data_IF_496899541688
#
_entry.id   IF_496899541688
#
_cell.length_a   1.000
_cell.length_b   1.000
_cell.length_c   1.000
_cell.angle_alpha   90.00
_cell.angle_beta   90.00
_cell.angle_gamma   90.00
#
_symmetry.space_group_name_H-M   'P 1'
#
loop_
_entity.id
_entity.type
_entity.pdbx_description
1 polymer ?
#
# COMPACT_ATOMS: atom_id res chain seq x y z
N UNK A 1 49.98 36.67 1.49
CA UNK A 1 48.81 35.60 2.22
C UNK A 1 47.86 35.40 1.75
N UNK A 2 48.20 34.09 1.02
CA UNK A 2 46.98 33.43 0.65
C UNK A 2 46.04 32.61 1.58
N UNK A 3 45.37 32.80 2.04
CA UNK A 3 44.43 31.91 3.22
C UNK A 3 44.34 30.81 2.15
N UNK A 4 44.77 29.58 3.09
CA UNK A 4 44.55 28.40 2.37
C UNK A 4 43.02 27.96 3.28
N UNK A 5 42.22 28.47 2.37
CA UNK A 5 40.77 27.63 2.66
C UNK A 5 40.92 26.63 3.05
N UNK A 6 40.69 25.86 4.17
CA UNK A 6 40.97 24.29 4.69
C UNK A 6 40.02 23.62 4.21
N UNK A 7 40.01 22.94 3.17
CA UNK A 7 38.78 21.96 2.75
C UNK A 7 38.21 21.64 3.89
N UNK A 8 37.23 21.97 4.34
CA UNK A 8 36.04 21.23 5.64
C UNK A 8 35.85 19.98 4.98
N UNK A 9 36.98 18.58 6.07
CA UNK A 9 36.29 17.26 5.16
C UNK A 9 34.70 16.93 5.94
N UNK A 10 33.75 16.58 4.73
CA UNK A 10 32.66 16.26 4.74
C UNK A 10 32.25 14.85 4.74
N UNK A 11 31.93 13.93 5.74
CA UNK A 11 31.83 12.08 5.18
C UNK A 11 30.04 12.20 5.66
N UNK A 12 29.97 11.65 5.12
CA UNK A 12 28.84 10.81 4.56
C UNK A 12 28.38 9.14 5.24
N UNK A 13 28.04 9.14 6.40
CA UNK A 13 28.06 7.47 6.66
C UNK A 13 26.98 7.04 6.80
N UNK A 14 26.40 5.83 6.39
CA UNK A 14 25.06 5.04 6.24
C UNK A 14 25.45 4.30 7.69
N UNK A 15 24.28 4.02 8.36
CA UNK A 15 24.07 3.70 9.56
C UNK A 15 22.69 2.99 9.64
N UNK A 16 22.47 1.69 10.78
CA UNK A 16 21.02 1.91 11.40
C UNK A 16 20.60 2.66 11.97
N UNK A 17 19.59 3.14 12.10
CA UNK A 17 18.42 3.68 12.80
C UNK A 17 18.88 3.53 14.67
N UNK A 18 18.91 4.45 15.33
CA UNK A 18 18.85 4.30 16.42
C UNK A 18 17.47 4.91 17.08
N UNK A 19 16.92 4.46 17.48
CA UNK A 19 15.69 4.87 18.35
C UNK A 19 15.77 6.29 18.87
N UNK A 20 16.47 5.99 19.82
CA UNK A 20 17.17 6.82 21.33
C UNK A 20 17.49 8.19 20.81
N UNK A 21 18.58 7.96 19.66
CA UNK A 21 19.41 8.66 19.28
C UNK A 21 18.68 9.96 18.54
N UNK A 22 17.78 9.28 17.28
CA UNK A 22 17.78 9.65 15.87
C UNK A 22 16.25 10.15 15.49
N UNK A 23 15.41 9.99 16.33
CA UNK A 23 14.18 9.63 16.23
C UNK A 23 13.16 11.45 16.19
N UNK A 24 13.61 12.55 16.89
CA UNK A 24 13.83 13.17 16.69
C UNK A 24 14.47 14.34 15.16
N UNK A 25 15.98 14.20 14.78
CA UNK A 25 16.29 14.40 14.11
C UNK A 25 15.45 14.08 12.36
N UNK A 26 15.36 12.53 13.19
CA UNK A 26 14.60 11.83 11.00
C UNK A 26 13.03 12.33 11.02
N UNK A 27 12.56 12.91 12.44
CA UNK A 27 11.05 13.43 12.31
C UNK A 27 10.94 14.78 11.76
N UNK A 28 12.37 16.03 12.07
CA UNK A 28 13.16 17.09 11.34
C UNK A 28 13.40 17.17 9.91
N UNK A 29 14.04 15.60 9.12
CA UNK A 29 14.14 15.56 7.86
C UNK A 29 12.94 14.94 6.89
N UNK A 30 11.76 14.36 7.71
CA UNK A 30 10.86 13.72 7.40
C UNK A 30 10.00 15.33 6.78
N UNK A 31 9.96 16.30 7.85
CA UNK A 31 9.14 17.18 7.77
C UNK A 31 9.95 18.36 6.79
N UNK A 32 10.73 18.18 6.66
CA UNK A 32 11.58 19.03 5.50
C UNK A 32 11.89 18.24 4.28
N UNK A 33 11.60 17.46 4.04
CA UNK A 33 11.24 16.63 2.99
C UNK A 33 9.60 16.12 2.59
N UNK A 34 8.66 16.81 3.21
CA UNK A 34 7.57 17.23 2.60
C UNK A 34 7.69 18.27 1.84
N UNK A 35 7.45 18.26 0.60
CA UNK A 35 7.66 18.95 -0.70
C UNK A 35 6.43 18.95 -1.25
N UNK A 36 5.39 20.17 -1.39
CA UNK A 36 4.03 19.93 -2.12
C UNK A 36 4.82 20.81 -3.52
N UNK A 37 4.40 20.56 -4.77
CA UNK A 37 4.96 21.59 -5.67
C UNK A 37 5.12 22.96 -5.44
N UNK A 38 6.92 23.53 -5.85
CA UNK A 38 6.79 24.52 -6.30
C UNK A 38 5.86 25.72 -6.56
N UNK A 39 5.29 26.27 -5.77
CA UNK A 39 4.56 27.70 -6.11
C UNK A 39 2.90 27.57 -5.57
N UNK A 40 3.02 27.36 -4.24
CA UNK A 40 1.95 27.37 -3.27
C UNK A 40 0.57 26.51 -3.70
N UNK A 41 1.27 25.47 -4.32
CA UNK A 41 0.10 24.00 -4.78
C UNK A 41 -0.30 23.52 -3.76
N UNK A 42 -1.47 22.73 -3.22
CA UNK A 42 -1.85 21.96 -2.39
C UNK A 42 -0.77 20.94 -2.32
N UNK A 43 -0.97 20.28 -0.81
CA UNK A 43 0.31 19.26 -0.68
C UNK A 43 -0.07 18.16 -0.02
N UNK A 44 -0.10 17.05 0.48
CA UNK A 44 -0.51 15.83 1.42
C UNK A 44 1.13 15.81 2.38
N UNK A 45 0.71 16.14 3.64
CA UNK A 45 2.02 16.18 4.92
C UNK A 45 1.43 14.42 5.44
N UNK A 46 2.47 13.96 5.53
CA UNK A 46 2.34 12.61 6.84
C UNK A 46 3.09 12.52 7.92
N UNK A 47 2.57 12.75 8.80
CA UNK A 47 2.73 12.69 10.44
C UNK A 47 2.49 11.14 11.16
N UNK A 48 3.80 10.91 11.17
CA UNK A 48 4.08 9.57 11.37
C UNK A 48 3.81 8.87 13.14
N UNK A 49 3.46 10.30 14.07
CA UNK A 49 2.95 9.78 15.00
C UNK A 49 4.17 9.41 16.12
N UNK A 50 5.38 10.62 15.33
CA UNK A 50 6.71 9.69 16.37
C UNK A 50 7.63 8.44 16.39
N UNK A 51 6.73 7.63 15.13
CA UNK A 51 7.21 6.45 15.05
C UNK A 51 7.59 6.48 14.01
N UNK A 52 8.89 6.31 13.07
CA UNK A 52 9.51 6.50 11.99
C UNK A 52 9.76 5.61 11.33
N UNK A 53 9.57 4.05 12.23
CA UNK A 53 9.09 2.11 11.59
C UNK A 53 7.87 2.30 11.53
N UNK A 54 7.26 3.11 11.65
CA UNK A 54 5.42 2.15 11.49
C UNK A 54 4.97 1.36 10.56
N UNK A 55 5.25 1.59 9.58
CA UNK A 55 5.33 1.48 7.96
C UNK A 55 6.09 0.32 7.54
N UNK A 56 6.82 0.03 8.36
CA UNK A 56 7.19 -1.73 7.99
C UNK A 56 7.73 -2.04 8.89
N UNK A 57 7.20 -1.80 10.54
CA UNK A 57 7.48 -2.71 11.30
C UNK A 57 6.29 -4.11 11.42
N UNK A 58 5.45 -3.78 10.72
CA UNK A 58 4.06 -4.75 10.56
C UNK A 58 4.82 -6.29 9.88
N UNK A 59 5.50 -5.67 9.00
CA UNK A 59 6.33 -6.36 8.19
C UNK A 59 7.64 -7.19 8.12
N UNK A 60 7.90 -8.06 9.46
CA UNK A 60 8.98 -8.49 9.69
C UNK A 60 9.74 -9.47 8.26
N UNK A 61 11.14 -9.95 8.03
CA UNK A 61 11.98 -8.67 8.46
C UNK A 61 12.06 -7.50 7.86
N UNK A 62 12.14 -6.44 8.73
CA UNK A 62 12.72 -4.93 8.47
C UNK A 62 13.75 -4.07 8.58
N UNK A 63 14.29 -2.83 8.07
CA UNK A 63 15.25 -2.64 8.41
C UNK A 63 15.20 -0.78 8.58
N UNK A 64 15.79 -0.10 8.50
CA UNK A 64 15.71 1.45 8.56
C UNK A 64 17.45 1.73 8.56
N UNK A 65 17.39 2.72 7.66
CA UNK A 65 19.12 3.14 7.41
C UNK A 65 18.76 4.80 7.40
N UNK A 66 19.72 5.22 8.11
CA UNK A 66 20.11 6.58 7.86
C UNK A 66 21.48 7.29 7.17
N UNK A 67 21.10 8.01 7.02
CA UNK A 67 23.11 8.90 6.40
C UNK A 67 22.86 10.11 7.41
N UNK A 68 24.11 9.89 8.01
CA UNK A 68 24.47 11.08 9.13
C UNK A 68 25.67 11.50 8.06
N UNK A 69 25.73 12.68 8.36
CA UNK A 69 26.89 13.93 8.05
C UNK A 69 27.58 14.08 8.71
N UNK A 70 29.07 13.81 8.83
CA UNK A 70 30.24 14.08 10.07
C UNK A 70 30.94 15.61 9.73
N UNK A 71 31.20 16.46 10.28
CA UNK A 71 31.73 17.67 10.36
C UNK A 71 33.05 17.58 10.60
N UNK A 72 34.33 17.90 10.35
CA UNK A 72 35.57 18.15 11.41
C UNK A 72 34.95 18.98 12.54
N UNK A 73 33.81 19.92 12.73
CA UNK A 73 33.51 20.41 13.98
C UNK A 73 33.00 19.21 15.05
N UNK A 74 32.45 17.95 14.91
CA UNK A 74 31.92 17.21 15.35
C UNK A 74 30.62 17.01 15.32
N UNK A 75 29.93 18.01 14.54
CA UNK A 75 28.51 18.30 14.02
C UNK A 75 28.20 17.03 13.33
N UNK A 76 27.29 16.91 13.76
CA UNK A 76 26.25 15.46 13.28
C UNK A 76 25.09 15.61 13.06
N UNK A 77 24.57 15.29 11.64
CA UNK A 77 23.49 15.66 11.00
C UNK A 77 23.00 14.63 10.28
N UNK A 78 21.43 13.78 10.81
CA UNK A 78 20.44 13.05 9.57
C UNK A 78 19.99 13.88 8.05
N UNK A 79 20.67 13.44 7.06
CA UNK A 79 20.64 14.29 6.03
C UNK A 79 19.65 13.34 4.97
N UNK A 80 19.57 12.21 5.44
CA UNK A 80 18.86 11.28 4.70
C UNK A 80 18.36 10.03 5.15
N UNK A 81 17.55 9.30 4.53
CA UNK A 81 17.06 7.93 5.66
C UNK A 81 16.27 7.04 4.55
N UNK A 82 15.84 5.62 4.49
CA UNK A 82 15.61 4.75 4.14
C UNK A 82 15.12 3.84 4.90
N UNK A 83 13.81 3.15 3.75
CA UNK A 83 13.44 2.05 5.45
C UNK A 83 12.95 0.91 4.20
N UNK A 84 13.27 -0.32 4.76
CA UNK A 84 12.81 -2.18 3.88
C UNK A 84 12.22 -2.38 4.83
N UNK A 85 11.50 -3.59 4.49
CA UNK A 85 11.00 -4.54 4.34
C UNK A 85 10.71 -6.14 3.41
N UNK A 86 10.64 -7.21 4.01
CA UNK A 86 10.69 -8.53 2.91
C UNK A 86 9.53 -9.01 3.40
N UNK A 87 8.99 -9.63 2.23
CA UNK A 87 7.81 -10.75 2.81
C UNK A 87 7.99 -11.63 1.17
N UNK A 88 7.42 -12.84 1.55
CA UNK A 88 7.29 -13.65 0.60
C UNK A 88 5.89 -13.63 -0.14
N UNK A 89 5.99 -13.40 -1.33
CA UNK A 89 4.76 -13.16 -2.44
C UNK A 89 4.69 -14.33 -3.86
N UNK A 90 3.32 -13.96 -3.98
CA UNK A 90 2.74 -15.15 -5.36
C UNK A 90 3.46 -14.26 -6.88
N UNK A 91 4.05 -14.68 -7.22
CA UNK A 91 4.80 -14.20 -8.26
C UNK A 91 4.59 -14.75 -9.78
N UNK A 92 3.53 -15.62 -9.44
CA UNK A 92 3.21 -16.44 -10.89
C UNK A 92 2.20 -17.83 -10.28
N UNK A 93 2.44 -18.59 -11.54
CA UNK A 93 1.91 -19.73 -11.83
C UNK A 93 2.56 -20.72 -12.00
N UNK A 94 3.17 -22.22 -11.66
CA UNK A 94 3.53 -23.25 -12.26
C UNK A 94 2.80 -23.33 -13.88
N UNK A 95 3.06 -23.48 -15.06
CA UNK A 95 2.17 -24.08 -15.67
C UNK A 95 1.87 -25.70 -15.50
N UNK A 96 0.80 -26.19 -15.63
CA UNK A 96 0.69 -27.98 -15.56
C UNK A 96 1.87 -28.19 -16.48
N UNK A 97 3.29 -29.09 -16.23
CA UNK A 97 3.90 -29.86 -17.38
C UNK A 97 3.09 -31.24 -18.19
N UNK A 98 2.95 -30.79 -19.26
CA UNK A 98 2.02 -31.38 -20.24
C UNK A 98 2.57 -33.34 -20.25
N UNK A 99 1.77 -33.47 -19.07
CA UNK A 99 2.26 -35.00 -19.12
C UNK A 99 1.73 -35.92 -19.98
N UNK A 100 2.58 -37.05 -20.66
CA UNK A 100 2.59 -37.60 -21.82
C UNK A 100 1.26 -38.54 -21.05
N UNK A 101 0.34 -38.43 -22.18
CA UNK A 101 -0.83 -38.96 -21.83
C UNK A 101 -0.71 -40.62 -21.39
N UNK A 102 -0.91 -40.45 -19.80
CA UNK A 102 -1.02 -41.96 -20.05
C UNK A 102 -2.48 -42.26 -19.06
N UNK A 103 -3.05 -42.77 -19.62
CA UNK A 103 -5.02 -42.85 -19.66
C UNK A 103 -4.56 -43.84 -17.97
N UNK A 104 -5.10 -42.81 -17.40
CA UNK A 104 -6.03 -42.65 -16.42
C UNK A 104 -6.65 -41.47 -15.62
N UNK A 105 -8.27 -41.47 -15.42
CA UNK A 105 -8.87 -40.29 -14.78
C UNK A 105 -8.39 -38.54 -14.34
N UNK A 106 -8.90 -38.08 -15.37
CA UNK A 106 -8.40 -36.48 -15.19
C UNK A 106 -8.81 -35.96 -13.59
N UNK A 107 -7.63 -35.88 -12.91
CA UNK A 107 -7.26 -34.67 -11.64
C UNK A 107 -6.85 -33.54 -12.46
N UNK A 108 -7.33 -32.60 -12.81
CA UNK A 108 -6.53 -31.54 -13.04
C UNK A 108 -6.33 -30.81 -12.14
N UNK A 109 -4.65 -30.86 -12.00
CA UNK A 109 -4.35 -30.42 -10.70
C UNK A 109 -4.04 -28.60 -10.80
N UNK A 110 -4.48 -28.92 -9.70
CA UNK A 110 -4.94 -27.09 -8.92
C UNK A 110 -3.77 -26.24 -9.27
N UNK A 111 -3.95 -24.94 -9.79
CA UNK A 111 -2.89 -24.18 -10.36
C UNK A 111 -2.21 -24.06 -8.66
N UNK A 112 -0.65 -24.06 -8.66
CA UNK A 112 0.23 -23.86 -7.70
C UNK A 112 1.07 -22.56 -7.70
N UNK A 113 0.91 -21.95 -6.95
CA UNK A 113 1.51 -20.68 -6.69
C UNK A 113 3.32 -20.75 -6.95
N UNK A 114 3.75 -19.74 -7.90
CA UNK A 114 5.06 -19.58 -7.35
C UNK A 114 5.49 -18.54 -6.75
N UNK A 115 6.38 -18.70 -5.89
CA UNK A 115 6.99 -17.49 -4.79
C UNK A 115 7.70 -16.94 -4.94
N UNK A 116 8.04 -16.15 -4.45
CA UNK A 116 9.46 -15.27 -4.17
C UNK A 116 9.41 -14.26 -3.15
N UNK A 117 11.00 -14.41 -2.59
CA UNK A 117 11.57 -13.35 -1.40
C UNK A 117 11.67 -11.89 -1.80
N UNK A 118 10.77 -10.82 -1.80
CA UNK A 118 10.62 -9.73 -2.49
C UNK A 118 10.88 -8.63 -1.08
N UNK A 119 11.82 -7.39 -1.54
CA UNK A 119 11.87 -6.64 -0.57
C UNK A 119 11.43 -5.40 -1.02
N UNK A 120 10.99 -5.22 -0.43
CA UNK A 120 9.90 -3.32 -0.28
C UNK A 120 10.68 -1.81 -0.25
N UNK A 121 11.43 -1.41 -0.70
CA UNK A 121 11.94 0.13 -0.30
C UNK A 121 10.68 1.31 -0.29
N UNK A 122 10.92 1.50 1.15
CA UNK A 122 9.81 2.87 1.46
C UNK A 122 10.34 3.90 2.11
N UNK A 123 9.89 4.89 1.54
CA UNK A 123 9.80 6.59 2.34
C UNK A 123 11.38 6.55 2.21
N UNK A 124 12.27 6.87 0.83
CA UNK A 124 13.51 7.28 0.69
C UNK A 124 13.51 8.95 0.86
N UNK A 125 14.06 9.48 1.48
CA UNK A 125 14.06 10.54 1.96
C UNK A 125 15.66 11.41 2.06
N UNK A 126 15.88 12.25 1.21
CA UNK A 126 17.02 13.45 1.19
C UNK A 126 17.09 14.67 1.30
N UNK A 127 17.64 15.19 2.60
CA UNK A 127 17.39 16.56 2.31
C UNK A 127 17.56 17.40 1.73
N UNK A 128 16.86 18.53 1.02
CA UNK A 128 16.77 19.74 0.24
C UNK A 128 17.96 20.10 -0.46
N UNK A 129 18.81 20.59 0.81
CA UNK A 129 19.89 20.93 1.00
C UNK A 129 21.28 19.56 0.54
N UNK A 130 21.20 18.73 0.80
CA UNK A 130 21.83 17.88 0.57
C UNK A 130 21.53 17.07 -1.02
N UNK A 131 20.44 17.15 -1.64
CA UNK A 131 20.13 16.62 -2.77
C UNK A 131 21.33 16.56 -3.74
N UNK A 132 21.08 15.37 -4.70
CA UNK A 132 22.69 15.84 -5.80
C UNK A 132 24.01 15.67 -5.23
N UNK A 133 24.43 14.48 -3.89
CA UNK A 133 25.76 14.24 -3.51
C UNK A 133 25.36 12.74 -3.24
N UNK A 134 24.91 11.68 -4.15
CA UNK A 134 24.95 10.90 -4.53
C UNK A 134 24.10 10.05 -3.22
N UNK A 135 23.71 10.60 -1.99
CA UNK A 135 23.44 9.85 -0.74
C UNK A 135 21.94 8.93 -0.80
N UNK A 136 21.42 9.62 -1.99
CA UNK A 136 20.19 8.77 -2.01
C UNK A 136 20.80 7.61 -2.55
N UNK A 137 21.14 7.45 -3.71
CA UNK A 137 22.12 6.34 -4.21
C UNK A 137 22.56 5.10 -3.01
N UNK A 138 23.46 6.00 -2.21
CA UNK A 138 24.58 5.26 -1.03
C UNK A 138 23.36 4.21 -0.29
N UNK A 139 22.25 5.05 0.07
CA UNK A 139 21.20 4.37 1.31
C UNK A 139 20.63 3.46 0.41
N UNK A 140 20.45 3.63 -1.05
CA UNK A 140 19.62 1.96 -1.54
C UNK A 140 20.41 1.13 -1.72
N UNK A 141 21.74 1.18 -2.09
CA UNK A 141 23.12 0.44 -2.90
C UNK A 141 23.07 -0.42 -1.13
N UNK A 142 23.10 0.30 -0.19
CA UNK A 142 23.45 -0.23 1.37
C UNK A 142 22.35 -0.79 2.19
N UNK A 143 21.24 -0.80 1.32
CA UNK A 143 19.80 -1.22 1.88
C UNK A 143 19.48 -2.61 0.68
N UNK A 144 19.58 -2.52 -0.32
CA UNK A 144 20.11 -3.85 -1.42
C UNK A 144 21.05 -4.99 -0.59
N UNK A 145 22.21 -4.62 -0.52
CA UNK A 145 22.96 -5.31 0.67
C UNK A 145 22.17 -6.00 1.67
N UNK A 146 21.63 -5.32 2.47
CA UNK A 146 21.20 -5.47 3.74
C UNK A 146 19.65 -6.69 2.65
N UNK A 147 19.07 -6.56 1.84
CA UNK A 147 18.04 -7.12 0.79
C UNK A 147 18.89 -8.58 0.64
N UNK A 148 19.70 -8.78 0.06
CA UNK A 148 20.87 -9.76 -0.19
C UNK A 148 21.33 -10.57 0.80
N UNK A 149 21.60 -9.93 1.77
CA UNK A 149 22.04 -10.82 2.75
C UNK A 149 20.74 -11.48 3.41
N UNK A 150 19.72 -11.12 3.37
CA UNK A 150 18.49 -11.68 3.84
C UNK A 150 17.81 -12.80 2.61
N UNK A 151 18.75 -12.54 1.89
CA UNK A 151 17.66 -13.82 0.42
C UNK A 151 16.80 -13.11 -0.27
N UNK A 152 16.55 -12.07 -0.16
CA UNK A 152 15.92 -11.51 -1.59
C UNK A 152 15.65 -11.39 -2.91
N UNK A 153 14.89 -12.23 -3.53
CA UNK A 153 15.18 -12.25 -5.02
C UNK A 153 14.78 -11.33 -5.68
N UNK A 154 14.22 -10.20 -5.32
CA UNK A 154 13.55 -9.52 -6.06
C UNK A 154 13.18 -8.26 -4.71
N UNK A 155 13.87 -6.75 -5.13
CA UNK A 155 13.37 -5.46 -4.73
C UNK A 155 12.37 -4.89 -5.45
N UNK A 156 11.54 -4.03 -4.86
CA UNK A 156 10.58 -3.32 -5.59
C UNK A 156 10.52 -1.53 -5.27
N UNK A 157 9.73 -0.50 -5.48
CA UNK A 157 9.65 0.54 -5.02
C UNK A 157 8.07 1.11 -5.71
N UNK A 158 7.87 2.16 -4.85
CA UNK A 158 6.57 2.99 -5.74
C UNK A 158 6.97 4.53 -5.48
N UNK A 159 6.44 4.89 -6.43
CA UNK A 159 6.45 6.48 -6.47
C UNK A 159 5.66 7.04 -7.11
N UNK A 160 5.02 8.42 -7.25
CA UNK A 160 4.36 8.98 -8.15
C UNK A 160 4.82 9.09 -9.54
N UNK A 161 4.25 9.24 -10.55
CA UNK A 161 4.81 9.22 -11.72
C UNK A 161 5.19 10.44 -12.60
N UNK A 162 5.11 11.52 -11.81
CA UNK A 162 5.14 12.75 -11.80
C UNK A 162 7.10 13.19 -11.31
N UNK A 163 7.35 12.11 -9.99
CA UNK A 163 8.48 12.06 -9.30
C UNK A 163 9.79 12.17 -10.04
N UNK A 164 10.32 12.72 -11.12
CA UNK A 164 11.31 12.60 -11.99
C UNK A 164 12.53 12.47 -11.12
N UNK A 165 12.76 12.83 -9.87
CA UNK A 165 14.05 12.43 -9.62
C UNK A 165 14.34 11.34 -8.63
N UNK A 166 12.93 10.65 -8.17
CA UNK A 166 12.76 9.16 -7.49
C UNK A 166 12.77 7.98 -8.93
N UNK A 167 12.35 8.50 -10.30
CA UNK A 167 12.50 7.35 -11.41
C UNK A 167 14.07 7.77 -11.81
N UNK A 168 14.86 8.74 -12.21
CA UNK A 168 15.99 9.13 -12.27
C UNK A 168 16.54 8.01 -11.66
N UNK A 169 16.71 8.49 -10.46
CA UNK A 169 17.76 7.90 -9.47
C UNK A 169 17.57 5.90 -9.56
N UNK A 170 16.34 5.78 -9.46
CA UNK A 170 15.68 3.92 -9.44
C UNK A 170 16.20 3.28 -11.03
N UNK A 171 15.12 4.16 -11.98
CA UNK A 171 15.40 3.48 -13.43
C UNK A 171 16.52 4.10 -13.96
N UNK A 172 17.63 4.71 -13.33
CA UNK A 172 18.86 5.04 -14.09
C UNK A 172 19.96 5.21 -13.18
N UNK A 173 19.93 4.77 -12.04
CA UNK A 173 21.28 4.63 -11.14
C UNK A 173 21.30 3.26 -10.50
N UNK A 174 20.07 2.97 -10.16
CA UNK A 174 19.99 1.75 -9.37
C UNK A 174 19.57 0.70 -10.13
N UNK A 175 19.63 0.47 -11.34
CA UNK A 175 19.28 -0.54 -12.17
C UNK A 175 17.38 -0.72 -12.11
N UNK A 176 16.55 -0.44 -11.22
CA UNK A 176 15.13 -1.14 -11.42
C UNK A 176 14.65 -0.95 -12.55
N UNK A 177 13.47 -1.72 -13.01
CA UNK A 177 12.96 -1.55 -14.31
C UNK A 177 11.64 -1.44 -13.90
N UNK A 178 10.59 -0.01 -14.80
CA UNK A 178 9.60 -0.12 -14.48
C UNK A 178 8.39 -1.44 -14.50
N UNK A 179 7.55 -1.59 -13.67
CA UNK A 179 6.99 -2.49 -13.07
C UNK A 179 5.26 -2.34 -13.40
N UNK A 180 4.92 -2.35 -12.35
CA UNK A 180 3.48 -2.03 -12.50
C UNK A 180 3.08 -0.58 -12.14
N UNK A 181 1.58 -0.28 -12.81
CA UNK A 181 0.97 1.14 -12.60
C UNK A 181 -0.22 1.14 -11.61
N UNK A 182 -0.09 0.34 -10.37
CA UNK A 182 -1.39 0.60 -9.84
C UNK A 182 -1.90 2.19 -9.44
N UNK A 183 -3.62 2.47 -9.09
CA UNK A 183 -3.96 3.20 -9.02
C UNK A 183 -4.55 2.97 -7.76
N UNK A 184 -4.42 4.54 -6.43
CA UNK A 184 -4.79 4.69 -5.06
C UNK A 184 -6.27 5.51 -5.71
N UNK A 185 -7.20 5.07 -5.02
CA UNK A 185 -8.18 5.27 -5.31
C UNK A 185 -9.02 5.64 -3.63
N UNK A 186 -9.22 7.24 -3.32
CA UNK A 186 -9.36 8.30 -2.46
C UNK A 186 -10.81 7.92 -2.58
N UNK A 187 -12.10 8.24 -1.24
CA UNK A 187 -13.27 7.90 -1.06
C UNK A 187 -13.51 9.08 0.51
N UNK A 188 -13.51 10.27 0.02
CA UNK A 188 -13.99 11.01 1.18
C UNK A 188 -14.94 10.22 1.94
N UNK A 189 -14.86 10.67 3.53
CA UNK A 189 -15.82 9.93 4.48
C UNK A 189 -16.75 11.40 4.54
N UNK A 190 -18.02 11.30 4.01
CA UNK A 190 -18.92 12.54 4.57
C UNK A 190 -19.79 12.22 6.19
N UNK A 191 -20.76 13.56 6.16
CA UNK A 191 -21.22 13.21 7.43
C UNK A 191 -22.22 12.69 7.39
N UNK A 192 -22.84 12.44 6.82
CA UNK A 192 -24.10 11.69 6.26
C UNK A 192 -23.77 9.84 6.32
N UNK A 193 -24.39 8.98 6.26
CA UNK A 193 -24.36 7.25 6.36
C UNK A 193 -24.52 7.37 4.70
N UNK A 194 -23.99 6.81 3.94
CA UNK A 194 -24.04 5.97 3.00
C UNK A 194 -25.02 4.52 3.04
N UNK A 195 -26.48 4.92 1.95
CA UNK A 195 -27.16 3.58 1.95
C UNK A 195 -26.74 2.02 1.64
N UNK A 196 -27.03 1.14 2.41
CA UNK A 196 -26.52 0.05 2.22
C UNK A 196 -28.09 -0.46 1.16
N UNK A 197 -27.62 -1.25 -0.35
CA UNK A 197 -28.52 -1.91 -0.78
C UNK A 197 -29.00 -2.92 0.12
N UNK A 198 -30.91 -3.04 -0.13
CA UNK A 198 -31.42 -4.32 0.74
C UNK A 198 -31.30 -5.52 0.67
N UNK A 199 -30.61 -5.87 -0.76
CA UNK A 199 -30.58 -6.87 -1.99
C UNK A 199 -29.18 -7.32 -1.24
N UNK A 200 -28.36 -6.67 -0.59
CA UNK A 200 -26.91 -6.97 -0.29
C UNK A 200 -26.49 -7.53 0.98
N UNK A 201 -26.67 -8.41 1.74
CA UNK A 201 -26.42 -8.85 3.03
C UNK A 201 -24.76 -8.85 3.12
N UNK A 202 -24.37 -7.98 4.15
CA UNK A 202 -22.95 -7.78 4.29
C UNK A 202 -22.93 -8.42 5.63
N UNK A 203 -21.91 -9.43 5.72
CA UNK A 203 -21.25 -10.48 6.74
C UNK A 203 -19.83 -9.99 7.12
N UNK A 204 -19.75 -10.09 8.70
CA UNK A 204 -18.22 -9.95 8.82
C UNK A 204 -18.01 -11.54 9.43
N UNK A 205 -16.44 -12.20 8.44
CA UNK A 205 -16.24 -13.45 8.69
C UNK A 205 -15.37 -13.54 9.87
N UNK A 206 -15.26 -14.55 10.23
CA UNK A 206 -14.26 -15.01 11.23
C UNK A 206 -13.15 -15.34 10.38
N UNK A 207 -11.77 -14.17 11.15
CA UNK A 207 -10.49 -14.41 10.93
C UNK A 207 -9.72 -15.70 10.22
N UNK A 208 -10.12 -16.60 10.84
CA UNK A 208 -9.64 -18.38 10.46
C UNK A 208 -10.20 -18.57 8.90
N UNK A 209 -11.72 -18.39 8.57
CA UNK A 209 -12.62 -18.00 7.40
C UNK A 209 -11.96 -17.43 6.42
N UNK A 210 -11.84 -15.96 6.84
CA UNK A 210 -11.29 -14.81 5.70
C UNK A 210 -9.74 -15.49 5.33
N UNK A 211 -9.02 -16.27 6.07
CA UNK A 211 -7.63 -17.14 5.69
C UNK A 211 -8.10 -17.82 4.54
N UNK A 212 -9.41 -18.58 5.00
CA UNK A 212 -9.37 -19.67 4.22
C UNK A 212 -9.71 -19.22 2.94
N UNK A 213 -10.93 -18.40 2.55
CA UNK A 213 -11.33 -17.79 1.42
C UNK A 213 -10.24 -17.04 0.40
N UNK A 214 -9.14 -16.41 1.79
CA UNK A 214 -8.45 -15.61 0.63
C UNK A 214 -7.31 -16.30 0.34
N UNK A 215 -6.36 -17.79 0.79
CA UNK A 215 -6.12 -18.23 0.13
C UNK A 215 -6.26 -19.30 -0.73
N UNK A 216 -7.81 -19.17 -1.14
CA UNK A 216 -8.14 -20.53 -2.27
C UNK A 216 -8.18 -19.57 -3.23
N UNK A 217 -8.92 -18.16 -2.78
CA UNK A 217 -9.29 -16.85 -3.98
C UNK A 217 -8.06 -16.03 -4.65
N UNK A 218 -7.02 -15.97 -3.60
CA UNK A 218 -5.93 -15.22 -4.06
C UNK A 218 -4.85 -16.01 -4.55
N UNK A 219 -4.64 -17.34 -4.66
CA UNK A 219 -3.72 -18.11 -4.30
C UNK A 219 -2.71 -17.80 -5.65
N UNK A 220 -2.87 -17.41 -7.21
CA UNK A 220 -2.16 -17.18 -8.00
C UNK A 220 -2.31 -15.66 -8.34
N UNK A 221 -2.50 -14.92 -7.09
CA UNK A 221 -3.10 -12.79 -7.59
C UNK A 221 -1.71 -13.12 -6.95
N UNK A 222 -0.80 -11.44 -8.15
CA UNK A 222 -0.03 -11.27 -7.85
C UNK A 222 0.47 -10.15 -6.63
N UNK A 223 2.09 -10.29 -6.16
CA UNK A 223 2.08 -10.16 -4.40
C UNK A 223 1.06 -10.54 -3.63
N UNK A 224 0.31 -11.37 -3.65
CA UNK A 224 -0.20 -12.15 -2.31
C UNK A 224 0.98 -12.63 -1.23
N UNK A 225 0.36 -12.23 -0.21
CA UNK A 225 1.32 -12.74 0.67
C UNK A 225 1.30 -13.97 1.38
N UNK A 226 2.48 -15.23 1.70
CA UNK A 226 1.95 -16.57 2.24
C UNK A 226 1.89 -16.22 3.07
N UNK A 227 1.90 -15.24 4.42
CA UNK A 227 1.85 -15.31 5.07
C UNK A 227 0.27 -14.48 5.41
N UNK A 228 -0.69 -14.45 4.57
CA UNK A 228 -1.91 -14.14 4.92
C UNK A 228 -2.64 -13.75 6.37
N UNK A 229 -2.49 -14.91 7.00
CA UNK A 229 -2.95 -15.05 8.26
C UNK A 229 -2.31 -14.09 9.10
N UNK A 230 -1.20 -13.48 9.41
CA UNK A 230 -0.57 -12.50 9.93
C UNK A 230 -0.93 -11.04 9.72
N UNK A 231 -1.56 -11.14 8.71
CA UNK A 231 -1.97 -9.89 8.01
C UNK A 231 -3.75 -9.90 8.53
N UNK A 232 -4.39 -10.60 8.21
CA UNK A 232 -5.74 -10.93 8.43
C UNK A 232 -5.69 -10.93 10.32
N UNK A 233 -5.18 -11.41 11.29
CA UNK A 233 -4.91 -11.66 12.43
C UNK A 233 -4.32 -10.73 13.27
N UNK A 234 -3.46 -9.21 12.74
CA UNK A 234 -3.05 -7.69 12.90
C UNK A 234 -3.78 -7.16 13.78
N UNK A 235 -3.62 -6.66 14.80
CA UNK A 235 -4.69 -5.53 15.40
C UNK A 235 -4.97 -4.06 14.95
N UNK A 236 -4.29 -4.45 13.87
CA UNK A 236 -4.92 -2.86 12.44
C UNK A 236 -5.62 -3.31 11.73
N UNK A 237 -6.37 -5.14 11.72
CA UNK A 237 -7.33 -5.61 10.78
C UNK A 237 -8.76 -5.20 11.33
N UNK A 238 -9.07 -4.52 10.84
CA UNK A 238 -10.26 -4.32 11.70
C UNK A 238 -12.07 -5.51 11.11
N UNK A 239 -11.36 -5.85 10.50
CA UNK A 239 -12.01 -7.46 9.66
C UNK A 239 -12.38 -7.53 8.17
N UNK A 240 -12.47 -8.61 8.12
CA UNK A 240 -12.97 -8.88 6.60
C UNK A 240 -14.52 -9.31 6.62
N UNK A 241 -15.02 -8.66 5.72
CA UNK A 241 -16.39 -8.16 5.00
C UNK A 241 -16.68 -9.02 3.91
N UNK A 242 -17.39 -9.53 3.48
CA UNK A 242 -18.27 -10.55 2.39
C UNK A 242 -19.72 -9.93 2.21
N UNK A 243 -19.95 -9.66 1.23
CA UNK A 243 -21.15 -8.98 0.15
C UNK A 243 -21.42 -10.02 -0.24
N UNK A 244 -22.86 -10.52 -0.28
CA UNK A 244 -23.47 -11.61 -0.76
C UNK A 244 -25.32 -11.25 -1.10
N UNK A 245 -25.80 -11.70 -1.88
CA UNK A 245 -26.87 -11.62 -1.99
C UNK A 245 -28.08 -11.99 -0.62
N UNK A 246 -29.10 -10.61 -0.33
CA UNK A 246 -29.76 -10.91 1.30
C UNK A 246 -30.35 -12.49 1.32
N UNK A 247 -30.96 -12.91 0.48
CA UNK A 247 -31.99 -14.14 0.23
C UNK A 247 -30.75 -15.21 0.06
N UNK A 248 -29.61 -14.99 -0.27
CA UNK A 248 -28.70 -16.31 -0.34
C UNK A 248 -28.90 -17.00 1.15
N UNK A 249 -28.06 -18.39 0.83
CA UNK A 249 -28.47 -19.28 2.15
C UNK A 249 -27.25 -18.75 3.55
N UNK A 250 -25.54 -18.15 2.54
CA UNK A 250 -24.79 -17.62 3.65
C UNK A 250 -25.04 -16.23 4.31
N UNK A 251 -26.25 -15.86 3.64
CA UNK A 251 -26.71 -14.51 4.61
C UNK A 251 -27.61 -14.64 5.83
N UNK A 252 -28.41 -15.66 5.47
CA UNK A 252 -29.24 -16.45 6.92
C UNK A 252 -28.43 -17.12 8.30
N UNK A 253 -27.57 -17.71 7.08
CA UNK A 253 -26.80 -18.50 8.19
C UNK A 253 -24.95 -19.05 7.75
N UNK A 254 -23.85 -18.63 8.05
CA UNK A 254 -22.40 -18.63 7.75
C UNK A 254 -22.29 -20.06 8.59
N UNK A 255 -21.71 -20.76 7.64
CA UNK A 255 -21.47 -21.86 7.95
C UNK A 255 -19.65 -22.36 7.66
N UNK A 256 -18.98 -21.75 7.27
CA UNK A 256 -17.60 -21.65 7.20
C UNK A 256 -17.39 -21.17 5.85
N UNK A 257 -16.20 -20.72 5.56
CA UNK A 257 -15.28 -20.43 4.02
C UNK A 257 -15.62 -21.86 3.51
N UNK A 258 -15.20 -22.89 4.21
CA UNK A 258 -15.51 -23.95 3.24
C UNK A 258 -16.76 -24.36 2.33
N UNK A 259 -17.91 -24.37 3.03
CA UNK A 259 -18.62 -24.35 2.63
C UNK A 259 -19.56 -23.39 1.68
N UNK A 260 -18.96 -21.62 2.06
CA UNK A 260 -19.34 -21.37 1.39
C UNK A 260 -18.63 -21.12 -0.16
N UNK A 261 -17.66 -21.46 -0.14
CA UNK A 261 -16.71 -21.61 -1.81
C UNK A 261 -16.90 -23.08 -2.27
N UNK A 262 -17.05 -24.04 -1.61
CA UNK A 262 -18.24 -25.62 -2.52
C UNK A 262 -19.56 -25.32 -2.89
N UNK A 263 -20.20 -24.21 -2.83
CA UNK A 263 -21.26 -23.19 -3.77
C UNK A 263 -21.90 -22.10 -3.33
N UNK A 264 -20.97 -21.14 -3.56
CA UNK A 264 -20.91 -19.20 -3.90
C UNK A 264 -22.45 -18.80 -4.75
N UNK A 265 -22.96 -17.84 -4.12
CA UNK A 265 -23.78 -17.25 -4.92
C UNK A 265 -23.40 -17.08 -6.24
N UNK A 266 -24.42 -16.33 -7.21
CA UNK A 266 -24.12 -15.92 -8.37
C UNK A 266 -23.21 -14.76 -8.63
N UNK A 267 -23.22 -14.40 -7.67
CA UNK A 267 -22.45 -12.87 -7.29
C UNK A 267 -21.96 -12.70 -6.03
N UNK A 268 -21.02 -12.15 -5.31
CA UNK A 268 -20.85 -11.68 -4.15
C UNK A 268 -18.90 -11.00 -4.61
N UNK A 269 -18.66 -10.65 -3.19
CA UNK A 269 -17.54 -9.85 -2.88
C UNK A 269 -16.92 -10.13 -1.62
N UNK A 270 -15.71 -9.72 -1.65
CA UNK A 270 -15.08 -9.59 -0.27
C UNK A 270 -14.27 -8.53 -0.14
N UNK A 271 -13.67 -7.97 0.91
CA UNK A 271 -12.74 -6.71 1.03
C UNK A 271 -12.27 -6.95 2.84
N UNK A 272 -11.24 -6.59 3.33
CA UNK A 272 -10.72 -6.35 4.49
C UNK A 272 -10.46 -5.10 4.96
N UNK A 273 -10.45 -4.35 5.68
CA UNK A 273 -10.01 -2.89 6.58
C UNK A 273 -8.87 -3.01 7.57
N UNK A 274 -8.27 -2.14 6.19
CA UNK A 274 -6.98 -1.85 7.75
C UNK A 274 -6.76 -0.51 8.08
N UNK A 275 -6.28 -0.57 9.59
CA UNK A 275 -6.54 1.19 10.74
C UNK A 275 -5.22 1.82 10.10
N UNK A 276 -5.50 2.31 8.87
CA UNK A 276 -3.72 3.29 8.60
C UNK A 276 -3.49 4.60 9.82
N UNK A 277 -4.98 4.69 10.46
CA UNK A 277 -5.15 5.85 11.09
C UNK A 277 -4.14 5.89 12.47
N UNK A 278 -4.09 4.72 12.76
CA UNK A 278 -3.26 4.32 14.15
C UNK A 278 -1.60 4.21 13.79
N UNK A 279 -1.42 4.58 12.13
CA UNK A 279 -0.04 4.57 11.80
C UNK A 279 0.27 5.89 11.74
N UNK A 280 -0.25 6.43 10.94
CA UNK A 280 -0.27 7.72 10.13
C UNK A 280 -1.00 8.57 10.10
N UNK A 281 -0.87 9.91 10.15
CA UNK A 281 -1.67 10.87 9.91
C UNK A 281 -1.43 11.37 8.74
N UNK A 282 -2.42 11.94 7.99
CA UNK A 282 -2.48 13.11 6.65
C UNK A 282 -2.52 14.38 7.08
N UNK A 283 -2.52 15.36 6.15
CA UNK A 283 -2.54 16.69 6.49
C UNK A 283 -2.72 17.46 4.99
N UNK A 284 -3.51 17.90 4.62
CA UNK A 284 -3.62 18.61 3.18
C UNK A 284 -3.45 20.14 4.04
N UNK A 285 -1.89 20.28 2.83
CA UNK A 285 -1.50 21.91 3.25
C UNK A 285 -1.72 22.55 2.01
N UNK A 286 -1.20 24.44 2.24
CA UNK A 286 -1.42 25.24 1.05
C UNK A 286 -2.95 25.17 0.37
N UNK A 287 -3.92 25.11 0.96
CA UNK A 287 -5.24 25.84 0.87
C UNK A 287 -5.95 26.93 1.14
N UNK A 288 -6.06 27.82 0.31
CA UNK A 288 -6.72 29.08 0.92
C UNK A 288 -7.50 29.20 1.16
N UNK A 289 -8.40 30.32 1.98
CA UNK A 289 -9.28 30.27 3.10
C UNK A 289 -10.46 30.29 2.56
N UNK A 290 -10.29 31.06 1.38
CA UNK A 290 -12.10 30.45 0.19
C UNK A 290 -12.27 29.23 0.27
N UNK A 291 -11.22 28.15 -0.31
CA UNK A 291 -11.22 26.65 -0.38
C UNK A 291 -11.79 26.19 0.78
N UNK A 292 -10.91 26.76 2.26
CA UNK A 292 -11.17 26.14 3.32
C UNK A 292 -12.47 26.18 4.13
N UNK A 293 -13.26 27.68 3.40
CA UNK A 293 -14.51 28.03 3.96
C UNK A 293 -15.64 27.29 3.30
N UNK A 294 -14.97 27.05 1.79
CA UNK A 294 -16.55 26.39 1.10
C UNK A 294 -16.24 24.73 1.43
N UNK A 295 -15.11 23.93 2.36
CA UNK A 295 -15.22 23.01 2.21
C UNK A 295 -16.01 22.68 3.67
N UNK A 296 -15.77 23.33 4.45
CA UNK A 296 -16.19 23.82 6.13
C UNK A 296 -17.84 23.94 5.18
N UNK A 297 -18.34 24.99 4.68
CA UNK A 297 -20.10 25.32 4.48
C UNK A 297 -20.55 23.65 3.65
N UNK A 298 -20.07 23.24 2.84
CA UNK A 298 -20.45 21.68 2.33
C UNK A 298 -20.41 20.86 3.43
N UNK A 299 -19.76 20.63 4.60
CA UNK A 299 -19.55 19.39 6.10
C UNK A 299 -21.05 20.32 6.81
N UNK A 300 -20.91 21.42 7.02
CA UNK A 300 -22.56 22.08 7.56
C UNK A 300 -23.43 21.97 7.12
N UNK A 301 -23.48 21.91 5.51
CA UNK A 301 -24.68 21.63 4.98
C UNK A 301 -25.05 20.32 4.93
N UNK A 302 -24.05 19.01 4.87
CA UNK A 302 -24.27 17.84 5.16
C UNK A 302 -24.68 17.23 6.28
N UNK A 303 -24.22 17.72 7.51
CA UNK A 303 -24.29 17.45 8.46
C UNK A 303 -26.32 17.84 9.17
N UNK A 304 -26.18 19.46 8.62
CA UNK A 304 -28.01 20.04 8.88
C UNK A 304 -28.80 19.17 7.53
N UNK A 305 -28.73 18.53 6.75
CA UNK A 305 -29.35 17.89 5.67
C UNK A 305 -29.20 16.50 5.07
N UNK A 306 -28.70 15.33 6.43
CA UNK A 306 -28.15 14.07 5.92
C UNK A 306 -28.76 13.64 4.92
N UNK A 307 -30.56 13.82 4.85
CA UNK A 307 -31.03 13.05 3.97
C UNK A 307 -31.06 13.18 2.37
N UNK A 308 -30.36 14.12 2.08
CA UNK A 308 -29.85 14.86 0.71
C UNK A 308 -28.80 14.20 0.46
N UNK A 309 -27.85 13.52 1.15
CA UNK A 309 -26.90 12.98 0.94
C UNK A 309 -25.88 13.15 0.34
N UNK A 310 -25.79 14.64 0.21
CA UNK A 310 -24.91 15.84 -0.67
C UNK A 310 -23.06 15.17 -0.52
N UNK A 311 -22.79 14.59 -1.02
CA UNK A 311 -21.23 14.92 -1.18
C UNK A 311 -20.41 16.01 -0.29
N UNK A 312 -20.50 15.51 0.54
CA UNK A 312 -19.10 16.97 1.40
C UNK A 312 -17.68 16.66 1.39
N UNK A 313 -16.55 18.11 1.55
CA UNK A 313 -15.23 17.85 1.74
C UNK A 313 -15.08 17.61 3.02
N UNK A 314 -14.73 16.16 3.39
CA UNK A 314 -14.34 16.31 5.01
C UNK A 314 -13.20 17.08 5.33
N UNK A 315 -12.70 17.52 6.58
CA UNK A 315 -11.85 17.96 6.98
C UNK A 315 -10.22 17.25 6.96
N UNK A 316 -9.50 18.21 5.55
CA UNK A 316 -8.57 17.30 5.40
C UNK A 316 -7.55 18.47 5.41
N UNK A 317 -7.61 19.69 5.65
CA UNK A 317 -7.08 20.76 6.71
C UNK A 317 -5.99 20.67 7.62
N UNK A 318 -7.05 19.16 8.60
CA UNK A 318 -6.16 19.21 9.82
C UNK A 318 -5.59 17.53 9.69
N UNK A 319 -4.55 16.98 10.89
CA UNK A 319 -4.63 15.99 11.07
C UNK A 319 -5.54 14.87 10.56
N UNK A 320 -5.52 13.96 9.92
CA UNK A 320 -6.68 13.39 9.64
C UNK A 320 -6.19 11.58 9.16
N UNK A 321 -7.11 10.54 9.70
CA UNK A 321 -6.40 9.33 9.12
C UNK A 321 -7.17 8.55 8.01
N UNK A 322 -7.10 7.47 7.56
CA UNK A 322 -7.29 6.66 6.39
C UNK A 322 -7.74 5.18 6.75
N UNK A 323 -8.72 4.63 6.71
CA UNK A 323 -9.26 3.45 6.37
C UNK A 323 -8.57 3.24 4.85
N UNK A 324 -7.81 1.96 4.98
CA UNK A 324 -7.41 1.21 3.57
C UNK A 324 -7.38 0.20 3.32
N UNK A 325 -9.06 -0.16 2.16
CA UNK A 325 -9.64 -1.04 2.11
C UNK A 325 -8.31 -2.30 1.24
N UNK A 326 -8.55 -3.48 1.44
CA UNK A 326 -7.54 -4.70 0.94
C UNK A 326 -8.03 -5.84 0.47
N UNK A 327 -7.27 -6.80 -0.08
CA UNK A 327 -7.90 -8.10 -0.29
C UNK A 327 -9.10 -8.15 -0.86
N UNK A 328 -9.49 -7.22 -1.94
CA UNK A 328 -10.86 -7.19 -2.71
C UNK A 328 -10.63 -7.95 -3.70
N UNK A 329 -11.85 -8.72 -3.87
CA UNK A 329 -12.16 -10.29 -4.32
C UNK A 329 -13.32 -10.15 -4.42
N UNK A 330 -14.25 -10.94 -5.56
CA UNK A 330 -15.49 -11.23 -6.03
C UNK A 330 -15.45 -11.68 -7.28
N UNK A 331 -16.74 -12.17 -7.03
CA UNK A 331 -17.19 -13.11 -8.40
C UNK A 331 -19.03 -12.98 -8.75
N UNK A 332 -19.09 -13.02 -10.42
CA UNK A 332 -20.26 -12.49 -10.64
C UNK A 332 -20.55 -11.23 -11.61
N UNK A 333 -21.58 -11.32 -12.45
CA UNK A 333 -22.25 -10.10 -12.91
C UNK A 333 -22.34 -8.64 -12.25
N UNK A 334 -23.26 -8.84 -10.88
CA UNK A 334 -23.21 -8.10 -9.63
C UNK A 334 -22.01 -7.83 -8.88
N UNK A 335 -20.83 -8.67 -9.20
CA UNK A 335 -19.58 -8.25 -8.28
C UNK A 335 -19.21 -6.93 -7.94
N UNK A 336 -19.30 -6.26 -8.52
CA UNK A 336 -18.83 -4.55 -8.69
C UNK A 336 -20.02 -3.81 -8.13
N UNK A 337 -21.47 -4.32 -7.77
CA UNK A 337 -22.34 -3.37 -6.63
C UNK A 337 -22.26 -4.07 -5.62
N UNK A 338 -21.61 -5.39 -4.95
CA UNK A 338 -21.29 -5.82 -4.30
C UNK A 338 -20.28 -5.40 -3.39
N UNK A 339 -18.95 -5.34 -4.28
CA UNK A 339 -17.85 -3.98 -3.78
C UNK A 339 -18.30 -2.83 -3.26
N UNK A 340 -19.19 -1.99 -3.82
CA UNK A 340 -19.85 -0.83 -3.51
C UNK A 340 -20.45 -0.96 -2.47
N UNK A 341 -21.38 -2.12 -1.83
CA UNK A 341 -21.99 -2.27 -1.00
C UNK A 341 -20.96 -2.45 0.30
N UNK A 342 -19.97 -2.98 0.22
CA UNK A 342 -18.89 -3.22 0.76
C UNK A 342 -18.23 -1.93 1.45
N UNK A 343 -18.16 -0.80 0.04
CA UNK A 343 -17.54 0.33 0.64
C UNK A 343 -18.15 0.96 1.18
N UNK A 344 -19.49 0.92 0.72
CA UNK A 344 -20.60 1.79 1.81
C UNK A 344 -20.26 1.08 3.24
N UNK A 345 -20.20 -0.12 3.53
CA UNK A 345 -20.24 -0.54 4.89
C UNK A 345 -18.99 0.64 5.67
N UNK A 346 -17.86 0.10 4.85
CA UNK A 346 -16.25 0.52 5.30
C UNK A 346 -16.32 2.16 5.58
N UNK A 347 -16.93 2.95 4.35
CA UNK A 347 -17.37 4.42 4.64
C UNK A 347 -18.07 4.71 6.33
N UNK A 348 -19.17 3.95 6.29
CA UNK A 348 -20.16 4.26 7.34
C UNK A 348 -19.24 4.21 8.80
N UNK A 349 -18.34 3.08 8.92
CA UNK A 349 -17.41 2.46 9.81
C UNK A 349 -16.36 3.49 10.47
N UNK A 350 -16.01 4.16 9.05
CA UNK A 350 -15.23 5.67 8.80
C UNK A 350 -15.51 6.95 9.33
N UNK A 351 -16.95 6.79 8.91
CA UNK A 351 -17.80 7.98 9.41
C UNK A 351 -17.89 7.82 11.16
N UNK A 352 -18.34 6.69 11.74
CA UNK A 352 -18.31 6.64 12.76
C UNK A 352 -16.75 7.07 14.15
N UNK A 353 -15.77 6.56 13.27
CA UNK A 353 -14.42 6.84 13.81
C UNK A 353 -13.82 8.01 13.93
N UNK A 354 -13.81 8.63 14.81
CA UNK A 354 -13.37 9.74 15.46
C UNK A 354 -11.83 9.72 14.46
N UNK A 355 -11.29 10.76 13.92
CA UNK A 355 -10.64 11.25 13.02
C UNK A 355 -9.88 10.72 11.79
N UNK A 356 -10.80 9.62 11.89
CA UNK A 356 -10.77 9.16 9.97
C UNK A 356 -11.96 9.91 8.88
N UNK A 357 -10.79 10.06 7.83
CA UNK A 357 -12.01 11.19 7.13
C UNK A 357 -11.85 10.95 5.83
N UNK A 358 -11.07 9.33 4.97
CA UNK A 358 -11.23 9.19 3.69
C UNK A 358 -10.99 7.65 3.93
N UNK A 359 -11.63 6.97 3.11
CA UNK A 359 -11.30 5.49 2.64
C UNK A 359 -10.75 5.47 1.44
N UNK A 360 -9.36 4.11 1.56
CA UNK A 360 -8.74 4.20 0.44
C UNK A 360 -8.35 3.25 0.08
N UNK A 361 -8.25 2.52 -1.32
CA UNK A 361 -7.74 1.43 -1.78
C UNK A 361 -6.54 1.29 -3.10
N UNK A 362 -5.55 0.77 -3.00
CA UNK A 362 -5.14 0.95 -4.02
C UNK A 362 -4.84 -0.84 -4.61
N UNK A 363 -5.41 -0.77 -6.39
CA UNK A 363 -5.80 -1.52 -7.10
C UNK A 363 -4.96 -1.52 -8.18
N UNK A 364 -4.98 -2.35 -9.27
CA UNK A 364 -4.01 -3.05 -10.45
C UNK A 364 -4.70 -1.93 -11.24
N UNK A 365 -3.79 -1.13 -12.52
CA UNK A 365 -4.53 -0.59 -13.22
C UNK A 365 -5.92 -1.07 -14.16
N UNK A 366 -5.74 -2.42 -14.54
CA UNK A 366 -7.03 -3.04 -14.69
C UNK A 366 -7.96 -4.35 -14.50
N UNK A 367 -8.20 -3.54 -12.83
CA UNK A 367 -8.79 -4.62 -11.73
C UNK A 367 -9.71 -4.29 -12.06
N UNK A 368 -10.64 -5.47 -12.51
CA UNK A 368 -12.22 -5.62 -12.87
C UNK A 368 -13.13 -4.78 -11.71
N UNK A 369 -12.70 -5.11 -10.56
CA UNK A 369 -13.91 -4.64 -9.72
C UNK A 369 -13.77 -3.50 -9.48
N UNK A 370 -12.37 -2.40 -9.78
CA UNK A 370 -12.55 -1.35 -9.40
C UNK A 370 -13.92 -0.22 -10.00
N UNK A 371 -14.74 -0.46 -10.84
CA UNK A 371 -15.95 -0.43 -11.29
C UNK A 371 -16.83 -0.05 -10.05
N UNK A 372 -16.76 -1.10 -8.99
CA UNK A 372 -17.63 -0.88 -8.09
C UNK A 372 -16.91 0.51 -6.70
N UNK A 373 -16.16 0.86 -6.75
CA UNK A 373 -14.89 1.11 -5.86
C UNK A 373 -15.20 3.44 -6.15
N UNK A 374 -16.16 3.62 -5.73
CA UNK A 374 -16.42 5.26 -4.86
C UNK A 374 -15.19 5.67 -5.26
N UNK A 375 -14.88 7.01 -5.70
CA UNK A 375 -13.24 7.72 -5.57
C UNK A 375 -13.94 8.89 -5.95
N UNK A 376 -12.86 10.22 -5.77
CA UNK A 376 -12.82 10.99 -5.91
C UNK A 376 -11.65 11.32 -6.71
N UNK A 377 -11.68 11.24 -8.02
CA UNK A 377 -10.51 11.86 -9.23
C UNK A 377 -9.26 13.15 -8.68
N UNK A 378 -9.75 14.19 -7.80
CA UNK A 378 -8.73 14.87 -7.17
C UNK A 378 -7.74 14.27 -5.77
N UNK A 379 -8.74 13.10 -5.27
CA UNK A 379 -7.89 13.06 -3.92
C UNK A 379 -7.54 11.81 -4.64
N UNK A 380 -7.35 10.65 -5.80
CA UNK A 380 -7.03 10.13 -6.21
C UNK A 380 -5.51 9.63 -6.86
N UNK A 381 -4.69 9.39 -6.60
CA UNK A 381 -3.65 8.22 -7.94
C UNK A 381 -4.28 7.57 -8.81
N UNK A 382 -4.17 8.34 -10.51
CA UNK A 382 -4.42 7.42 -11.33
C UNK A 382 -3.57 6.69 -11.70
N UNK A 383 -1.88 6.77 -11.50
CA UNK A 383 -0.99 5.53 -11.65
C UNK A 383 -0.05 6.10 -11.02
N UNK A 384 0.30 5.49 -9.70
CA UNK A 384 1.26 5.44 -8.70
C UNK A 384 1.72 3.97 -9.44
N UNK A 385 3.55 4.72 -9.83
CA UNK A 385 4.80 3.47 -10.68
C UNK A 385 5.36 2.82 -9.69
N UNK A 386 4.97 1.38 -9.90
CA UNK A 386 6.12 0.49 -9.25
C UNK A 386 7.39 -0.44 -10.43
N UNK A 387 8.34 0.31 -9.73
CA UNK A 387 9.83 -0.32 -10.18
C UNK A 387 10.25 -1.27 -9.33
N UNK A 388 11.03 -2.37 -10.51
CA UNK A 388 11.34 -3.91 -9.75
C UNK A 388 12.69 -3.69 -10.26
N UNK A 389 13.65 -4.70 -9.59
CA UNK A 389 15.06 -4.86 -9.51
C UNK A 389 14.97 -6.18 -9.39
N UNK A 390 15.60 -7.02 -9.90
CA UNK A 390 16.33 -8.51 -9.32
C UNK A 390 17.30 -8.13 -9.12
N UNK A 391 17.60 -8.89 -7.42
CA UNK A 391 19.14 -8.84 -6.96
C UNK A 391 19.53 -10.39 -6.72
N UNK A 392 19.17 -11.47 -7.30
CA UNK A 392 19.74 -13.00 -7.53
C UNK A 392 20.32 -13.14 -8.57
N UNK A 393 21.55 -13.35 -8.78
CA UNK A 393 22.70 -13.38 -10.33
C UNK A 393 22.59 -14.16 -10.84
N UNK A 394 21.91 -15.38 -10.83
CA UNK A 394 21.69 -17.05 -11.02
C UNK A 394 19.80 -17.43 -11.55
N UNK A 395 19.49 -17.16 -12.53
CA UNK A 395 18.55 -18.34 -12.39
C UNK A 395 18.98 -19.85 -12.05
N UNK A 396 17.77 -19.69 -11.04
CA UNK A 396 18.11 -21.09 -10.21
C UNK A 396 17.65 -22.09 -11.11
N UNK A 397 18.09 -23.45 -11.62
CA UNK A 397 17.60 -24.40 -12.99
C UNK A 397 16.46 -24.95 -12.74
N UNK A 398 15.40 -24.30 -12.47
CA UNK A 398 13.87 -24.73 -12.76
C UNK A 398 12.74 -23.85 -12.66
N UNK A 399 13.53 -22.63 -12.23
CA UNK A 399 12.06 -21.45 -12.68
C UNK A 399 11.19 -21.27 -13.45
N UNK A 400 10.10 -22.53 -14.01
CA UNK A 400 9.27 -22.48 -15.39
C UNK A 400 8.64 -21.31 -15.56
N UNK A 401 8.76 -19.69 -14.74
CA UNK A 401 8.29 -18.27 -14.77
C UNK A 401 9.12 -17.35 -15.55
N UNK A 402 10.35 -17.77 -15.91
CA UNK A 402 11.59 -16.74 -16.54
C UNK A 402 11.74 -15.49 -15.27
N UNK A 403 11.99 -14.37 -15.88
CA UNK A 403 12.40 -12.88 -14.79
C UNK A 403 11.09 -12.38 -14.78
N UNK A 404 10.55 -12.15 -13.44
CA UNK A 404 9.14 -11.91 -13.06
C UNK A 404 9.42 -10.11 -13.42
N UNK A 405 10.10 -9.42 -12.84
CA UNK A 405 10.72 -8.07 -13.80
C UNK A 405 10.02 -7.65 -14.97
N UNK A 406 9.89 -9.01 -16.05
CA UNK A 406 9.64 -9.10 -17.72
C UNK A 406 7.91 -9.54 -17.85
N UNK A 407 7.41 -9.91 -16.42
CA UNK A 407 6.04 -10.50 -16.50
C UNK A 407 5.26 -8.94 -17.00
N UNK A 408 4.08 -9.52 -18.07
CA UNK A 408 3.01 -8.73 -18.59
C UNK A 408 2.03 -8.62 -17.17
N UNK A 409 1.93 -7.12 -17.01
CA UNK A 409 0.87 -7.07 -15.77
C UNK A 409 -0.16 -8.13 -15.71
N UNK A 410 -0.61 -8.39 -14.74
CA UNK A 410 -2.15 -8.99 -14.48
C UNK A 410 -3.38 -8.31 -14.37
N UNK A 411 -4.83 -8.92 -14.57
CA UNK A 411 -5.88 -7.74 -14.35
C UNK A 411 -6.12 -7.51 -13.00
N UNK A 412 -4.96 -7.84 -11.42
CA UNK A 412 -5.44 -8.08 -10.28
C UNK A 412 -3.91 -8.16 -9.66
N UNK A 413 -3.52 -7.61 -8.78
CA UNK A 413 -2.43 -8.02 -7.87
C UNK A 413 -3.30 -7.35 -6.23
N UNK A 414 -2.22 -8.07 -5.17
CA UNK A 414 -2.92 -7.78 -4.03
C UNK A 414 -1.72 -6.72 -3.63
N UNK A 415 -2.18 -5.68 -3.02
CA UNK A 415 -2.01 -4.75 -2.33
C UNK A 415 -1.85 -5.52 -0.45
N UNK A 416 -0.30 -5.31 -0.13
CA UNK A 416 -0.23 -5.80 0.97
C UNK A 416 -0.33 -4.31 2.55
N UNK A 417 -1.64 -4.56 2.76
CA UNK A 417 -1.98 -3.04 3.83
C UNK A 417 -0.71 -2.78 4.81
N UNK A 418 0.14 -3.85 5.27
CA UNK A 418 1.01 -3.29 6.21
C UNK A 418 2.31 -2.61 5.28
N UNK A 419 2.26 -2.40 3.92
CA UNK A 419 3.23 -1.67 3.28
C UNK A 419 2.95 -0.08 3.04
N UNK A 420 1.50 0.26 3.32
CA UNK A 420 0.71 1.73 3.09
C UNK A 420 1.55 2.64 3.84
#
# INVERSE_FOLDING_TARGET
MVAEEGEKKVVVVIREYEAERDRNDVESLERMCEVGPSGGAMSLFTDLLGDPLCRVRHSPPFLMLVAELITDSESREIVGLIRGCIKIVACGTKKPHRATATSDGDAATSPSPIYAKVAYLLGLRVSPFHRRRGIGFKLVERMEEWFKEKEAEYAYMATEKDNEASIRLFTGRCGYSKFRTPAILVHPVFAHRLPLPRAVAILRIPANDAEVLYRRRFVCTEFFPRDIDAVIRNPLSLGTFLAVPADCHAAARWEGADAFLANPPASWAVASVWNSKEVFRLEVRGAGQWQRALAKLSRAVDQALPWLRIPSVPDLFRPFGLYLVYGLGGEGPAAAAHVRALWHQVHNMAQGDAGCRVVAAEVAACEPLRRGIPHWRRLSCAEDLWCVKRLADEYGDGSSLGDWCKAPPPPSIFVDPREF
#
